data_IF_224622374020
#
_entry.id   IF_224622374020
#
_cell.length_a   1.000
_cell.length_b   1.000
_cell.length_c   1.000
_cell.angle_alpha   90.00
_cell.angle_beta   90.00
_cell.angle_gamma   90.00
#
_symmetry.space_group_name_H-M   'P 1'
#
loop_
_entity.id
_entity.type
_entity.pdbx_description
1 polymer ?
#
# COMPACT_ATOMS: atom_id res chain seq x y z
N UNK A 1 3.19 34.13 0.11
CA UNK A 1 4.00 34.07 -1.16
C UNK A 1 3.87 32.73 -0.92
N UNK A 2 2.84 31.93 -1.47
CA UNK A 2 2.75 30.64 -2.05
C UNK A 2 3.80 30.24 -3.53
N UNK A 3 4.90 29.53 -2.41
CA UNK A 3 6.07 28.83 -3.56
C UNK A 3 5.05 27.55 -4.09
N UNK A 4 4.97 27.82 -5.53
CA UNK A 4 4.43 26.71 -6.06
C UNK A 4 5.34 25.48 -6.28
N UNK A 5 6.40 25.31 -5.70
CA UNK A 5 7.25 24.41 -5.68
C UNK A 5 6.92 23.17 -4.52
N UNK A 6 6.22 23.79 -3.21
CA UNK A 6 6.54 23.19 -2.25
C UNK A 6 5.84 22.26 -1.94
N UNK A 7 6.14 21.24 -0.56
CA UNK A 7 5.40 19.90 -0.65
C UNK A 7 3.65 19.92 -1.05
N UNK A 8 3.33 20.49 -0.25
CA UNK A 8 1.79 20.87 -0.34
C UNK A 8 1.46 21.58 -1.53
N UNK A 9 1.95 22.12 -2.46
CA UNK A 9 1.52 22.28 -3.24
C UNK A 9 1.87 21.14 -4.50
N UNK A 10 3.19 20.11 -4.37
CA UNK A 10 3.33 19.83 -5.22
C UNK A 10 2.10 18.14 -4.89
N UNK A 11 1.44 17.74 -3.92
CA UNK A 11 0.66 16.69 -3.49
C UNK A 11 -0.97 17.50 -4.22
N UNK A 12 -1.20 19.19 -3.96
CA UNK A 12 -2.10 18.83 -4.42
C UNK A 12 -2.05 18.32 -6.11
N UNK A 13 -1.32 19.32 -6.76
CA UNK A 13 -1.28 18.70 -8.08
C UNK A 13 -1.28 17.67 -8.92
N UNK A 14 -0.69 16.70 -7.77
CA UNK A 14 -0.65 15.44 -7.94
C UNK A 14 -1.99 14.66 -8.03
N UNK A 15 -2.64 15.24 -6.67
CA UNK A 15 -3.60 14.31 -6.59
C UNK A 15 -5.07 14.92 -7.38
N UNK A 16 -5.14 16.11 -7.64
CA UNK A 16 -6.31 16.85 -8.61
C UNK A 16 -5.96 16.63 -9.70
N UNK A 17 -4.76 15.87 -10.42
CA UNK A 17 -4.98 15.34 -11.64
C UNK A 17 -6.17 14.21 -11.94
N UNK A 18 -6.26 13.67 -10.80
CA UNK A 18 -7.10 12.39 -10.95
C UNK A 18 -8.60 13.38 -11.28
N UNK A 19 -9.69 12.13 -11.27
CA UNK A 19 -10.87 12.85 -11.65
C UNK A 19 -10.73 13.51 -12.94
N UNK A 20 -9.92 13.55 -14.31
CA UNK A 20 -9.83 14.10 -15.10
C UNK A 20 -9.55 15.94 -15.04
N UNK A 21 -8.82 16.53 -14.00
CA UNK A 21 -8.40 17.21 -13.56
C UNK A 21 -9.66 18.60 -13.35
N UNK A 22 -10.50 17.71 -13.05
CA UNK A 22 -12.24 19.00 -13.10
C UNK A 22 -12.25 19.68 -11.94
N UNK A 23 -10.68 19.52 -10.37
CA UNK A 23 -10.58 20.23 -9.18
C UNK A 23 -11.66 19.52 -8.51
N UNK A 24 -12.26 18.46 -8.70
CA UNK A 24 -12.95 17.79 -7.83
C UNK A 24 -12.84 16.72 -7.42
N UNK A 25 -12.67 15.82 -6.35
CA UNK A 25 -12.75 14.89 -5.80
C UNK A 25 -13.91 14.64 -4.87
N UNK A 26 -14.30 13.19 -5.30
CA UNK A 26 -15.49 13.06 -3.97
C UNK A 26 -14.95 12.12 -2.91
N UNK A 27 -15.57 12.81 -1.56
CA UNK A 27 -15.01 12.28 -0.05
C UNK A 27 -15.03 10.62 -0.36
N UNK A 28 -14.49 9.89 0.38
CA UNK A 28 -14.67 8.78 0.86
C UNK A 28 -16.05 8.83 1.61
N UNK A 29 -16.64 8.10 1.60
CA UNK A 29 -18.51 7.27 1.96
C UNK A 29 -18.32 7.71 3.44
N UNK A 30 -17.46 7.30 4.42
CA UNK A 30 -17.46 7.13 5.52
C UNK A 30 -17.13 8.76 6.15
N UNK A 31 -16.83 10.29 5.30
CA UNK A 31 -16.71 11.22 5.46
C UNK A 31 -18.10 12.10 4.99
N UNK A 32 -18.73 11.12 4.33
CA UNK A 32 -20.29 12.08 3.67
C UNK A 32 -21.65 11.18 4.22
N UNK A 33 -20.99 10.05 5.22
CA UNK A 33 -22.50 9.69 6.22
C UNK A 33 -22.50 10.19 7.05
N UNK A 34 -23.98 10.61 7.54
CA UNK A 34 -24.53 11.45 8.52
C UNK A 34 -24.73 10.46 10.18
N UNK A 35 -24.63 8.79 9.91
CA UNK A 35 -25.50 8.08 10.50
C UNK A 35 -24.31 7.73 11.48
N UNK A 36 -23.28 8.02 11.20
CA UNK A 36 -21.36 7.02 11.77
C UNK A 36 -20.75 8.44 12.02
N UNK A 37 -20.00 8.61 12.73
CA UNK A 37 -19.02 9.75 13.28
C UNK A 37 -17.84 8.75 12.88
N UNK A 38 -16.96 9.81 12.76
CA UNK A 38 -15.72 9.20 11.71
C UNK A 38 -14.62 9.85 12.39
N UNK A 39 -13.52 9.12 13.34
CA UNK A 39 -12.34 9.81 13.81
C UNK A 39 -11.09 9.85 13.19
N UNK A 40 -10.90 11.37 12.62
CA UNK A 40 -9.39 11.03 11.75
C UNK A 40 -8.42 11.13 12.71
N UNK A 41 -8.45 10.59 13.92
CA UNK A 41 -7.50 10.07 14.80
C UNK A 41 -6.94 8.87 14.92
N UNK A 42 -8.03 7.49 14.69
CA UNK A 42 -8.34 6.41 15.28
C UNK A 42 -6.93 5.76 14.22
N UNK A 43 -6.48 4.94 15.34
CA UNK A 43 -5.50 4.21 14.97
C UNK A 43 -6.01 2.85 14.35
N UNK A 44 -7.05 2.19 14.89
CA UNK A 44 -7.68 0.81 14.98
C UNK A 44 -8.53 1.04 13.02
N UNK A 45 -8.84 -0.05 12.59
CA UNK A 45 -9.35 -0.41 11.46
C UNK A 45 -10.78 0.34 11.79
N UNK A 46 -10.95 0.75 10.85
CA UNK A 46 -12.78 1.87 11.28
C UNK A 46 -13.87 0.49 10.43
N UNK A 47 -14.44 0.01 11.38
CA UNK A 47 -15.78 -0.69 11.00
C UNK A 47 -16.80 -0.16 9.52
N UNK A 48 -16.36 -1.43 8.52
CA UNK A 48 -17.12 -1.14 6.94
C UNK A 48 -15.74 -0.41 5.98
N UNK A 49 -14.50 -0.04 6.12
CA UNK A 49 -13.27 0.28 5.55
C UNK A 49 -12.61 -0.76 5.58
N UNK A 50 -11.95 -1.10 4.36
CA UNK A 50 -11.37 -2.22 4.22
C UNK A 50 -9.83 -1.74 3.98
N UNK A 51 -9.09 -1.95 5.06
CA UNK A 51 -7.25 -1.33 4.97
C UNK A 51 -6.95 -1.97 3.84
N UNK A 52 -5.43 -2.03 3.43
CA UNK A 52 -4.56 -2.39 2.82
C UNK A 52 -3.25 -2.57 3.16
N UNK A 53 -2.41 -3.43 2.72
CA UNK A 53 -1.04 -3.65 2.81
C UNK A 53 -0.23 -2.69 1.46
N UNK A 54 0.19 -2.08 2.03
CA UNK A 54 1.42 -1.60 0.31
C UNK A 54 2.51 -2.20 0.49
N UNK A 55 3.15 -2.29 -0.53
CA UNK A 55 4.66 -2.61 -0.36
C UNK A 55 5.07 -2.11 -1.59
N UNK A 56 6.16 -1.34 -1.64
CA UNK A 56 7.09 -0.69 -2.94
C UNK A 56 8.83 -1.25 -3.23
N UNK A 57 9.21 -2.25 -4.03
CA UNK A 57 10.02 -2.15 -4.51
C UNK A 57 10.59 -1.01 -5.39
N UNK A 58 11.94 -0.40 -5.37
CA UNK A 58 12.18 0.11 -6.15
C UNK A 58 13.26 -0.31 -7.04
N UNK A 59 13.26 -0.39 -8.19
CA UNK A 59 14.25 -1.31 -8.45
C UNK A 59 15.59 -0.71 -9.10
N UNK A 60 15.19 0.19 -10.14
CA UNK A 60 15.85 1.04 -11.46
C UNK A 60 15.69 2.13 -11.44
N UNK A 61 16.25 2.86 -12.60
CA UNK A 61 15.88 3.97 -12.83
C UNK A 61 16.19 4.79 -14.34
N UNK A 62 16.26 4.92 -14.98
CA UNK A 62 16.52 6.03 -16.66
C UNK A 62 16.52 6.72 -16.83
N UNK A 63 17.43 7.63 -17.16
CA UNK A 63 17.59 8.82 -17.72
C UNK A 63 17.14 10.14 -16.54
N UNK A 64 17.90 9.78 -15.24
CA UNK A 64 17.65 10.80 -14.47
C UNK A 64 18.12 12.04 -14.29
N UNK A 65 19.47 12.21 -14.53
CA UNK A 65 19.88 13.32 -14.60
C UNK A 65 21.27 13.48 -15.95
N UNK A 66 21.35 14.74 -16.82
CA UNK A 66 22.43 14.86 -17.93
C UNK A 66 23.42 15.07 -17.06
N UNK A 67 24.13 14.74 -16.09
CA UNK A 67 25.52 14.80 -15.20
C UNK A 67 25.22 13.41 -14.74
N UNK A 68 26.83 13.14 -14.88
CA UNK A 68 27.62 11.99 -13.45
C UNK A 68 27.06 12.97 -11.89
N UNK A 69 25.85 12.35 -11.62
CA UNK A 69 26.00 12.18 -10.22
C UNK A 69 24.93 10.76 -9.42
N UNK A 70 25.09 11.09 -8.20
CA UNK A 70 24.21 10.01 -7.15
C UNK A 70 22.91 10.20 -7.35
N UNK A 71 21.93 9.58 -7.30
CA UNK A 71 20.37 9.78 -7.26
C UNK A 71 20.06 9.30 -6.34
N UNK A 72 19.30 9.28 -5.33
CA UNK A 72 18.51 8.63 -4.30
C UNK A 72 16.73 8.51 -4.85
N UNK A 73 16.28 7.82 -4.11
CA UNK A 73 14.69 7.92 -3.92
C UNK A 73 14.30 7.70 -3.29
N UNK A 74 13.03 8.99 -2.33
CA UNK A 74 12.21 8.87 -1.41
C UNK A 74 10.86 8.17 -1.81
N UNK A 75 10.14 7.84 -0.87
CA UNK A 75 8.91 7.16 -0.50
C UNK A 75 8.66 7.22 0.47
N UNK A 76 7.34 8.26 0.21
CA UNK A 76 6.41 8.59 1.12
C UNK A 76 5.09 8.51 1.31
N UNK A 77 4.09 7.97 2.23
CA UNK A 77 2.72 8.19 1.89
C UNK A 77 2.24 9.22 3.01
N UNK A 78 1.26 9.71 2.73
CA UNK A 78 0.12 11.26 3.01
C UNK A 78 -0.80 10.29 2.69
N UNK A 79 -1.88 10.70 4.09
CA UNK A 79 -3.25 10.16 4.36
C UNK A 79 -3.86 10.93 5.37
N UNK A 80 -4.56 9.68 6.61
CA UNK A 80 -4.75 10.04 7.59
C UNK A 80 -3.03 10.20 9.00
N UNK A 81 -3.34 10.80 10.09
CA UNK A 81 -2.19 10.60 10.71
C UNK A 81 -1.50 9.40 11.08
N UNK A 82 -1.97 8.39 10.92
CA UNK A 82 -1.82 6.87 11.52
C UNK A 82 -0.94 6.36 9.77
N UNK A 83 -1.85 6.51 9.09
CA UNK A 83 -1.01 6.38 7.56
C UNK A 83 0.09 6.75 7.21
N UNK A 84 0.45 8.04 7.68
CA UNK A 84 1.37 8.95 7.18
C UNK A 84 2.52 8.47 7.36
N UNK A 85 3.52 8.39 6.76
CA UNK A 85 4.79 7.57 6.79
C UNK A 85 5.67 8.19 5.81
N UNK A 86 6.94 8.95 6.00
CA UNK A 86 7.84 10.20 5.21
C UNK A 86 9.68 9.58 5.89
N UNK A 87 9.91 8.14 5.80
CA UNK A 87 10.79 7.62 6.80
C UNK A 87 11.32 6.78 5.32
N UNK A 88 11.29 6.31 4.62
CA UNK A 88 11.51 5.12 3.34
C UNK A 88 12.58 6.18 2.16
N UNK A 89 13.64 5.92 2.28
CA UNK A 89 14.75 6.27 1.29
C UNK A 89 15.74 5.18 0.73
N UNK A 90 16.23 5.08 -0.53
CA UNK A 90 17.12 4.27 -1.25
C UNK A 90 18.29 4.59 -0.64
N UNK A 91 19.53 3.63 -1.18
CA UNK A 91 20.88 4.48 -1.05
C UNK A 91 21.44 5.45 -2.08
N UNK A 92 21.56 5.98 -1.87
CA UNK A 92 22.33 6.53 -2.95
C UNK A 92 23.26 5.73 -4.60
N UNK A 93 22.73 6.64 -5.60
CA UNK A 93 23.78 5.43 -6.74
C UNK A 93 25.48 5.87 -6.69
N UNK A 94 25.70 5.36 -6.77
CA UNK A 94 27.25 5.56 -6.71
C UNK A 94 27.79 6.37 -7.97
N UNK A 95 27.48 7.63 -8.06
CA UNK A 95 27.21 8.73 -9.30
C UNK A 95 26.83 8.14 -10.53
N UNK A 96 25.89 6.57 -10.69
CA UNK A 96 25.22 6.57 -12.09
C UNK A 96 24.07 7.16 -11.77
N UNK A 97 23.56 8.17 -12.41
CA UNK A 97 22.66 8.85 -13.03
C UNK A 97 21.40 8.30 -14.63
N UNK A 98 22.15 7.58 -14.94
CA UNK A 98 21.47 7.16 -16.65
C UNK A 98 21.20 5.89 -16.36
N UNK A 99 21.19 4.86 -15.34
CA UNK A 99 20.81 3.61 -15.68
C UNK A 99 20.80 2.88 -13.88
N UNK A 100 20.76 3.44 -12.60
CA UNK A 100 21.08 3.13 -11.90
C UNK A 100 19.81 1.90 -11.38
N UNK A 101 20.48 0.87 -10.26
CA UNK A 101 19.70 -0.41 -10.08
C UNK A 101 20.39 -0.33 -8.52
N UNK A 102 19.03 -0.24 -7.88
CA UNK A 102 19.02 -0.23 -6.35
C UNK A 102 18.29 -1.82 -6.18
N UNK A 103 19.44 -2.65 -5.68
CA UNK A 103 18.94 -3.86 -4.64
C UNK A 103 18.52 -3.62 -3.36
N UNK A 104 17.42 -3.22 -2.96
CA UNK A 104 17.22 -3.03 -1.56
C UNK A 104 16.05 -4.13 -1.09
N UNK A 105 15.34 -4.44 0.16
CA UNK A 105 14.23 -4.46 0.25
C UNK A 105 13.22 -4.25 0.07
N UNK A 106 11.76 -4.34 -0.31
CA UNK A 106 10.62 -3.20 -0.59
C UNK A 106 10.22 -2.38 0.50
N UNK A 107 9.61 -1.02 0.13
CA UNK A 107 9.36 0.03 0.95
C UNK A 107 7.93 -0.77 1.66
N UNK A 108 8.20 -1.48 3.19
CA UNK A 108 6.48 -1.95 3.61
C UNK A 108 5.62 -0.76 4.69
N UNK A 109 4.72 -0.70 4.21
CA UNK A 109 3.25 -0.02 4.74
C UNK A 109 2.54 -0.79 4.93
N UNK A 110 2.75 -1.82 6.26
CA UNK A 110 1.87 -2.99 6.67
C UNK A 110 0.29 -2.81 6.82
N UNK A 111 0.03 -1.40 7.13
CA UNK A 111 -1.32 -1.29 7.92
C UNK A 111 -1.36 0.47 7.06
N UNK A 112 -2.66 0.12 6.36
CA UNK A 112 -2.83 1.63 5.86
C UNK A 112 -4.44 1.60 6.02
N UNK A 113 -4.62 2.18 7.18
CA UNK A 113 -6.03 2.10 7.73
C UNK A 113 -7.13 2.82 6.44
N UNK A 114 -7.02 3.31 6.01
CA UNK A 114 -7.29 4.76 5.21
C UNK A 114 -6.94 5.00 3.45
N UNK A 115 -6.86 3.71 3.11
CA UNK A 115 -6.32 3.51 1.73
C UNK A 115 -7.40 4.79 0.17
N UNK A 116 -8.50 4.90 0.62
CA UNK A 116 -9.19 6.07 -0.17
C UNK A 116 -8.46 7.27 -0.08
N UNK A 117 -7.81 7.97 1.10
CA UNK A 117 -7.94 8.70 1.63
C UNK A 117 -6.14 8.71 1.53
N UNK A 118 -5.45 7.80 1.40
CA UNK A 118 -4.09 7.74 1.34
C UNK A 118 -2.96 7.68 0.12
N UNK A 119 -2.26 8.59 -0.24
CA UNK A 119 -1.56 8.92 -1.22
C UNK A 119 0.38 8.44 -1.41
N UNK A 120 0.78 7.56 -2.30
CA UNK A 120 2.39 7.18 -2.09
C UNK A 120 2.60 8.45 -2.41
N UNK A 121 3.44 8.99 -2.68
CA UNK A 121 4.35 9.66 -3.41
C UNK A 121 5.67 9.37 -3.19
N UNK A 122 6.43 9.22 -4.72
CA UNK A 122 7.50 8.56 -5.02
C UNK A 122 8.62 10.09 -5.56
N UNK A 123 9.73 10.17 -5.01
CA UNK A 123 10.66 11.24 -5.39
C UNK A 123 12.23 11.06 -5.32
N UNK A 124 12.55 11.67 -6.71
CA UNK A 124 13.94 11.56 -7.32
C UNK A 124 14.47 12.49 -6.78
N UNK A 125 16.06 12.67 -6.16
CA UNK A 125 16.91 13.55 -5.85
C UNK A 125 18.13 13.04 -6.69
N UNK A 126 18.73 14.34 -6.59
CA UNK A 126 20.68 13.89 -6.67
C UNK A 126 21.16 13.88 -5.48
N UNK A 127 22.42 13.46 -5.22
CA UNK A 127 23.22 13.55 -3.73
C UNK A 127 23.33 15.17 -3.42
N UNK A 128 23.14 15.44 -2.67
CA UNK A 128 23.16 17.05 -2.28
C UNK A 128 21.68 17.42 -2.31
N UNK A 129 20.77 16.61 -2.13
CA UNK A 129 19.01 17.07 -2.29
C UNK A 129 18.57 17.60 -3.78
N UNK A 130 19.28 17.80 -4.57
CA UNK A 130 18.47 18.56 -5.22
C UNK A 130 17.62 17.74 -6.47
N UNK A 131 16.31 18.33 -6.37
CA UNK A 131 15.14 17.63 -6.79
C UNK A 131 15.43 17.39 -8.32
N UNK A 132 14.86 15.78 -8.94
CA UNK A 132 14.44 15.81 -10.17
C UNK A 132 13.32 15.33 -10.42
N UNK A 133 12.33 14.96 -9.86
CA UNK A 133 11.17 14.71 -10.52
C UNK A 133 10.72 13.68 -9.22
N UNK A 134 8.92 13.80 -9.30
CA UNK A 134 8.56 13.41 -8.44
C UNK A 134 6.95 12.16 -9.26
N UNK A 135 6.53 11.60 -8.37
CA UNK A 135 4.92 11.01 -8.87
C UNK A 135 4.27 10.73 -7.90
N UNK A 136 3.14 11.31 -8.14
CA UNK A 136 2.14 11.21 -6.73
C UNK A 136 0.62 10.07 -7.21
N UNK A 137 0.58 8.90 -6.27
CA UNK A 137 -0.25 7.84 -6.76
C UNK A 137 -1.36 7.56 -5.62
N UNK A 138 -2.40 8.06 -5.72
CA UNK A 138 -3.27 7.74 -4.65
C UNK A 138 -3.05 5.98 -4.79
N UNK A 139 -3.37 5.83 -3.28
CA UNK A 139 -3.30 4.15 -2.60
C UNK A 139 -4.09 3.38 -3.35
N UNK A 140 -5.83 3.38 -3.44
CA UNK A 140 -6.56 2.88 -4.33
C UNK A 140 -6.60 2.77 -5.69
N UNK A 141 -5.54 3.45 -6.37
CA UNK A 141 -5.16 3.58 -7.91
C UNK A 141 -3.90 2.68 -8.10
N UNK A 142 -3.51 2.49 -7.20
CA UNK A 142 -2.04 1.61 -7.58
C UNK A 142 -2.46 0.22 -7.66
N UNK A 143 -1.75 -0.17 -9.02
CA UNK A 143 -1.72 -1.62 -9.72
C UNK A 143 -0.51 -2.36 -9.23
N UNK A 144 -0.86 -3.61 -8.51
CA UNK A 144 0.20 -4.40 -8.16
C UNK A 144 1.04 -5.22 -9.83
N UNK A 145 1.86 -5.67 -9.60
CA UNK A 145 3.22 -5.75 -10.10
C UNK A 145 4.21 -4.57 -10.56
N UNK A 146 4.93 -5.57 -12.20
CA UNK A 146 6.36 -4.04 -12.44
C UNK A 146 5.76 -3.48 -12.70
N UNK A 147 6.19 -2.34 -12.86
CA UNK A 147 5.30 -0.85 -13.48
C UNK A 147 6.05 0.02 -13.38
N UNK A 148 6.54 0.87 -14.81
CA UNK A 148 7.46 2.30 -15.04
C UNK A 148 6.53 3.12 -14.67
N UNK A 149 7.08 4.38 -13.80
CA UNK A 149 6.60 5.48 -13.12
C UNK A 149 7.42 6.38 -14.41
N UNK A 150 7.07 6.75 -15.02
CA UNK A 150 7.16 8.23 -15.69
C UNK A 150 7.08 9.09 -14.94
N UNK A 151 8.48 10.50 -14.19
CA UNK A 151 8.44 11.10 -13.34
C UNK A 151 7.63 12.38 -13.91
N UNK A 152 7.54 13.58 -12.34
CA UNK A 152 7.00 14.51 -13.04
C UNK A 152 8.06 15.95 -12.54
N UNK A 153 7.98 17.26 -12.94
CA UNK A 153 8.42 18.11 -12.17
C UNK A 153 7.72 18.95 -11.32
N UNK A 154 8.07 20.09 -10.43
CA UNK A 154 7.20 20.08 -9.36
C UNK A 154 6.10 20.82 -9.27
N UNK A 155 5.28 20.83 -10.50
CA UNK A 155 4.28 21.69 -10.90
C UNK A 155 3.17 20.73 -11.61
N UNK A 156 3.86 19.13 -12.00
CA UNK A 156 2.95 18.17 -12.44
C UNK A 156 3.00 17.90 -13.29
N UNK A 157 3.77 18.64 -14.53
CA UNK A 157 4.00 18.20 -15.48
C UNK A 157 4.91 17.01 -16.29
N UNK A 158 4.69 16.16 -16.74
CA UNK A 158 5.61 15.32 -17.64
C UNK A 158 6.74 15.87 -18.00
N UNK A 159 7.96 14.63 -17.38
CA UNK A 159 9.39 15.04 -17.75
C UNK A 159 9.20 13.50 -18.37
N UNK A 160 10.17 13.80 -19.79
CA UNK A 160 10.24 13.14 -20.91
C UNK A 160 11.19 11.86 -21.12
N UNK A 161 12.06 11.56 -20.70
CA UNK A 161 13.16 11.00 -20.27
C UNK A 161 12.87 10.16 -18.67
N UNK A 162 13.15 11.02 -17.65
CA UNK A 162 13.29 10.35 -16.10
C UNK A 162 12.17 9.73 -15.92
N UNK A 163 12.53 8.06 -15.79
CA UNK A 163 11.88 6.88 -15.05
C UNK A 163 12.49 6.21 -14.11
N UNK A 164 11.29 5.70 -13.70
CA UNK A 164 11.61 4.31 -12.73
C UNK A 164 11.22 3.19 -12.97
N UNK A 165 11.86 2.13 -12.85
CA UNK A 165 11.33 0.67 -12.63
C UNK A 165 10.75 0.61 -11.11
N UNK A 166 9.47 0.02 -11.01
CA UNK A 166 9.46 -0.02 -9.67
C UNK A 166 8.49 -1.55 -9.89
N UNK A 167 8.09 -2.35 -8.38
CA UNK A 167 7.26 -3.42 -8.21
C UNK A 167 6.60 -3.04 -7.21
N UNK A 168 5.36 -3.04 -7.00
CA UNK A 168 4.30 -2.48 -6.32
C UNK A 168 3.23 -4.09 -5.83
N UNK A 169 2.74 -3.92 -4.56
CA UNK A 169 2.02 -4.94 -3.66
C UNK A 169 0.86 -4.22 -3.38
N UNK A 170 -0.09 -4.45 -3.31
CA UNK A 170 -1.57 -3.84 -2.95
C UNK A 170 -2.14 -5.01 -2.41
N UNK A 171 -2.45 -5.52 -1.43
CA UNK A 171 -3.27 -6.17 -0.70
C UNK A 171 -4.65 -6.21 0.66
N UNK A 172 -5.37 -6.22 0.81
CA UNK A 172 -5.94 -6.48 1.62
C UNK A 172 -5.53 -6.64 2.99
N UNK A 173 -5.51 -5.56 4.33
CA UNK A 173 -4.97 -5.89 5.22
C UNK A 173 -5.56 -7.10 6.02
N UNK A 174 -5.23 -7.94 6.42
CA UNK A 174 -5.79 -9.48 7.08
C UNK A 174 -4.76 -8.97 8.42
N UNK A 175 -5.26 -8.95 9.82
CA UNK A 175 -4.71 -8.92 11.32
C UNK A 175 -4.11 -10.41 11.48
N UNK A 176 -2.95 -9.92 11.95
CA UNK A 176 -2.26 -11.28 12.25
C UNK A 176 -3.46 -12.64 12.95
N UNK A 177 -4.25 -11.89 13.80
CA UNK A 177 -4.70 -13.27 14.67
C UNK A 177 -6.43 -13.66 13.61
N UNK A 178 -6.27 -13.08 12.40
CA UNK A 178 -7.24 -13.53 11.38
C UNK A 178 -6.92 -14.18 10.66
N UNK A 179 -5.69 -14.62 10.31
CA UNK A 179 -5.12 -15.15 8.94
C UNK A 179 -6.06 -16.43 8.53
N UNK A 180 -6.30 -17.31 9.44
CA UNK A 180 -6.85 -18.69 9.11
C UNK A 180 -8.06 -18.50 8.42
N UNK A 181 -9.10 -17.80 9.77
CA UNK A 181 -10.18 -17.58 9.00
C UNK A 181 -10.41 -17.35 7.52
N UNK A 182 -9.75 -15.98 7.16
CA UNK A 182 -9.25 -15.50 5.68
C UNK A 182 -8.94 -16.70 5.13
N UNK A 183 -8.04 -17.59 4.97
CA UNK A 183 -7.72 -18.80 4.72
C UNK A 183 -9.12 -19.34 4.09
N UNK A 184 -9.77 -19.58 5.19
CA UNK A 184 -10.87 -20.65 5.26
C UNK A 184 -11.85 -19.57 4.32
N UNK A 185 -12.23 -18.79 4.34
CA UNK A 185 -13.04 -18.45 3.71
C UNK A 185 -12.53 -17.88 1.87
N UNK A 186 -11.38 -18.00 1.66
CA UNK A 186 -11.19 -17.99 0.41
C UNK A 186 -10.87 -19.35 0.04
N UNK A 187 -10.48 -20.35 0.48
CA UNK A 187 -9.77 -21.70 0.10
C UNK A 187 -11.44 -23.10 0.68
N UNK A 188 -12.85 -22.54 0.92
CA UNK A 188 -13.63 -23.31 1.48
C UNK A 188 -13.20 -24.21 1.04
N UNK A 189 -13.34 -24.82 0.05
CA UNK A 189 -13.61 -26.41 -0.03
C UNK A 189 -12.05 -27.07 0.22
N UNK A 190 -10.91 -26.30 0.57
CA UNK A 190 -9.90 -27.30 1.01
C UNK A 190 -10.26 -26.89 2.54
N UNK A 191 -10.54 -25.95 3.15
CA UNK A 191 -11.10 -26.33 4.45
C UNK A 191 -11.77 -27.17 5.55
N UNK A 192 -12.80 -27.21 4.06
CA UNK A 192 -13.82 -28.64 4.57
C UNK A 192 -13.25 -29.78 4.50
N UNK A 193 -12.29 -30.13 3.69
CA UNK A 193 -10.88 -31.57 3.58
C UNK A 193 -10.93 -31.56 5.18
N UNK A 194 -10.56 -30.62 5.93
CA UNK A 194 -10.46 -30.89 7.25
C UNK A 194 -11.21 -31.14 8.15
N UNK A 195 -12.92 -31.42 7.97
CA UNK A 195 -13.52 -32.65 8.44
C UNK A 195 -13.94 -33.61 8.07
N UNK A 196 -12.74 -34.27 6.90
CA UNK A 196 -12.00 -35.38 6.67
C UNK A 196 -10.88 -36.10 8.13
N UNK A 197 -10.57 -35.31 8.51
CA UNK A 197 -9.72 -35.58 9.58
C UNK A 197 -10.98 -35.58 11.06
N UNK A 198 -11.79 -35.21 11.30
CA UNK A 198 -12.60 -35.24 12.50
C UNK A 198 -13.42 -36.73 11.77
N UNK A 199 -14.01 -36.92 11.03
CA UNK A 199 -14.11 -37.95 10.69
C UNK A 199 -13.18 -39.40 10.46
N UNK A 200 -11.79 -39.07 10.11
CA UNK A 200 -11.11 -39.96 10.72
C UNK A 200 -11.00 -40.10 11.74
N UNK A 201 -10.91 -39.03 12.87
CA UNK A 201 -10.70 -39.20 14.68
C UNK A 201 -11.79 -39.91 15.06
N UNK A 202 -12.96 -39.57 14.23
CA UNK A 202 -14.14 -40.80 15.04
C UNK A 202 -13.87 -42.05 14.98
N UNK A 203 -13.15 -42.70 13.97
CA UNK A 203 -12.39 -44.10 13.47
C UNK A 203 -11.66 -44.28 14.81
N UNK A 204 -11.18 -43.13 15.45
CA UNK A 204 -9.98 -43.37 16.13
C UNK A 204 -10.62 -43.63 17.66
N UNK A 205 -11.48 -42.72 17.47
CA UNK A 205 -12.14 -42.79 19.12
C UNK A 205 -13.03 -44.06 19.75
N UNK A 206 -13.56 -44.66 18.24
CA UNK A 206 -14.37 -45.76 18.85
C UNK A 206 -15.76 -44.99 19.25
N UNK A 207 -16.92 -45.86 19.03
CA UNK A 207 -18.26 -44.99 20.22
C UNK A 207 -18.10 -45.70 21.63
N UNK A 208 -17.71 -44.60 21.97
CA UNK A 208 -17.84 -44.54 23.69
C UNK A 208 -19.23 -45.05 23.51
N UNK A 209 -19.94 -45.94 23.77
CA UNK A 209 -21.06 -46.76 24.03
C UNK A 209 -21.74 -46.02 25.71
N UNK A 210 -22.21 -45.07 25.72
CA UNK A 210 -22.97 -44.47 26.54
C UNK A 210 -24.11 -45.71 27.14
N UNK A 211 -23.02 -46.16 28.50
CA UNK A 211 -23.63 -47.36 29.01
C UNK A 211 -24.89 -47.03 29.20
N UNK A 212 -26.38 -47.66 29.09
CA UNK A 212 -27.79 -47.74 28.98
C UNK A 212 -27.16 -48.54 30.73
N UNK A 213 -27.85 -47.89 31.50
CA UNK A 213 -28.32 -48.49 32.86
C UNK A 213 -29.71 -49.18 32.99
N UNK A 214 -29.48 -50.31 33.22
CA UNK A 214 -30.99 -51.16 32.95
C UNK A 214 -31.82 -50.50 34.49
N UNK A 215 -32.98 -49.97 33.50
CA UNK A 215 -33.86 -49.96 35.04
C UNK A 215 -34.28 -51.14 35.70
N UNK A 216 -34.04 -51.07 36.60
CA UNK A 216 -34.74 -51.72 38.01
C UNK A 216 -36.52 -51.43 38.15
N UNK A 217 -37.19 -52.52 37.92
CA UNK A 217 -38.66 -52.39 37.67
C UNK A 217 -38.43 -52.46 39.33
#
# INVERSE_FOLDING_TARGET
MVFFGDLAMQLNMGIFEYNRRSGYLLKPEFMRRTDKPFDPFTENIVDGIVANTVKIKIISGQFLSDKRVGIYVEVDMFGLPVDTKRKYKTKTSQGNSFNPVWDEEPFEFPKVVLPTLASLRIAVFEEGGKFVGHRILPVSAIRPGYHYICLRNEINQPLCLPALLVYTEVNDYIPDNHQEYIKALMFPTQHVSLDERAKKLVALIGDTEVQKTPGHS
#
